data_IF_973455806720
#
_entry.id   IF_973455806720
#
_cell.length_a   1.000
_cell.length_b   1.000
_cell.length_c   1.000
_cell.angle_alpha   90.00
_cell.angle_beta   90.00
_cell.angle_gamma   90.00
#
_symmetry.space_group_name_H-M   'P 1'
#
loop_
_entity.id
_entity.type
_entity.pdbx_description
1 polymer ?
#
# COMPACT_ATOMS: atom_id res chain seq x y z
N UNK A 1 32.92 7.94 -16.06
CA UNK A 1 33.06 7.72 -15.19
C UNK A 1 32.32 9.07 -14.44
N UNK A 2 32.14 10.08 -14.81
CA UNK A 2 30.94 10.44 -14.37
C UNK A 2 29.63 10.57 -14.39
N UNK A 3 29.57 10.80 -15.66
CA UNK A 3 27.75 10.43 -16.11
C UNK A 3 27.34 9.35 -16.09
N UNK A 4 27.34 7.93 -15.96
CA UNK A 4 26.79 6.75 -15.44
C UNK A 4 26.94 6.88 -13.61
N UNK A 5 27.64 8.05 -13.05
CA UNK A 5 27.40 7.99 -11.59
C UNK A 5 26.51 8.66 -11.42
N UNK A 6 26.36 10.21 -12.12
CA UNK A 6 25.40 10.83 -11.69
C UNK A 6 23.72 10.38 -12.17
N UNK A 7 23.47 9.24 -13.73
CA UNK A 7 22.47 8.45 -13.76
C UNK A 7 22.30 7.56 -12.64
N UNK A 8 23.10 6.61 -12.56
CA UNK A 8 23.22 5.89 -10.96
C UNK A 8 22.19 7.05 -9.84
N UNK A 9 22.55 8.39 -9.97
CA UNK A 9 21.98 9.04 -8.70
C UNK A 9 20.29 9.30 -8.68
N UNK A 10 20.51 9.86 -9.96
CA UNK A 10 19.10 10.61 -10.49
C UNK A 10 18.04 9.20 -10.38
N UNK A 11 18.58 7.96 -10.88
CA UNK A 11 17.78 6.80 -10.82
C UNK A 11 17.43 6.10 -9.36
N UNK A 12 18.80 6.61 -8.52
CA UNK A 12 18.25 6.32 -6.98
C UNK A 12 17.60 7.74 -5.96
N UNK A 13 17.54 8.63 -6.49
CA UNK A 13 16.78 9.83 -6.27
C UNK A 13 15.23 9.99 -6.48
N UNK A 14 15.11 9.05 -7.61
CA UNK A 14 13.91 9.11 -8.63
C UNK A 14 12.98 7.78 -7.75
N UNK A 15 13.86 6.60 -7.12
CA UNK A 15 13.36 5.46 -6.75
C UNK A 15 12.99 5.99 -5.25
N UNK A 16 13.67 6.96 -3.94
CA UNK A 16 13.51 6.83 -3.45
C UNK A 16 12.04 8.40 -3.16
N UNK A 17 12.16 9.12 -4.37
CA UNK A 17 10.91 10.05 -4.42
C UNK A 17 9.73 9.05 -4.49
N UNK A 18 9.86 8.00 -5.34
CA UNK A 18 8.72 7.09 -5.58
C UNK A 18 8.15 6.34 -4.77
N UNK A 19 9.31 6.19 -3.79
CA UNK A 19 9.17 5.23 -2.57
C UNK A 19 8.14 6.58 -1.01
N UNK A 20 8.75 7.27 -1.27
CA UNK A 20 8.17 8.57 -0.37
C UNK A 20 7.37 9.45 -0.86
N UNK A 21 6.64 9.93 -1.65
CA UNK A 21 5.85 10.59 -2.36
C UNK A 21 4.74 9.50 -3.18
N UNK A 22 4.73 8.47 -3.68
CA UNK A 22 3.43 7.67 -4.09
C UNK A 22 2.43 7.75 -2.56
N UNK A 23 2.60 7.35 -1.52
CA UNK A 23 2.05 7.27 -0.52
C UNK A 23 1.93 8.47 0.82
N UNK A 24 2.34 9.39 -0.26
CA UNK A 24 1.99 10.85 0.49
C UNK A 24 0.51 11.03 0.96
N UNK A 25 -1.04 10.41 0.09
CA UNK A 25 -2.04 10.98 0.20
C UNK A 25 -2.29 10.16 1.71
N UNK A 26 -1.84 8.68 1.80
CA UNK A 26 -2.39 7.95 3.18
C UNK A 26 -1.79 8.25 4.59
N UNK A 27 -0.53 8.74 4.20
CA UNK A 27 0.66 9.56 5.35
C UNK A 27 -0.30 10.50 5.91
N UNK A 28 -0.85 11.50 5.01
CA UNK A 28 -1.06 12.66 5.29
C UNK A 28 -2.68 12.35 6.12
N UNK A 29 -3.36 11.55 5.61
CA UNK A 29 -4.36 11.09 6.59
C UNK A 29 -4.25 10.64 7.69
N UNK A 30 -3.36 9.71 7.71
CA UNK A 30 -2.64 8.76 8.94
C UNK A 30 -2.48 10.36 9.93
N UNK A 31 -1.94 10.83 9.32
CA UNK A 31 -1.05 12.00 10.45
C UNK A 31 -2.05 12.71 10.92
N UNK A 32 -2.98 13.34 10.24
CA UNK A 32 -4.09 14.10 10.47
C UNK A 32 -5.31 13.44 11.83
N UNK A 33 -5.41 11.92 11.26
CA UNK A 33 -5.89 11.23 12.18
C UNK A 33 -5.41 10.97 13.56
N UNK A 34 -4.37 10.72 13.31
CA UNK A 34 -3.14 10.57 14.28
C UNK A 34 -3.74 12.00 15.45
N UNK A 35 -3.41 13.11 14.79
CA UNK A 35 -3.76 14.50 15.51
C UNK A 35 -4.78 14.89 16.21
N UNK A 36 -5.92 14.29 15.40
CA UNK A 36 -7.32 14.25 15.84
C UNK A 36 -7.55 13.31 17.39
N UNK A 37 -6.44 12.34 17.37
CA UNK A 37 -6.79 10.89 18.27
C UNK A 37 -7.30 10.19 17.82
N UNK A 38 -7.87 9.75 16.22
CA UNK A 38 -9.01 9.10 15.58
C UNK A 38 -8.65 7.65 15.09
N UNK A 39 -7.63 7.01 16.32
CA UNK A 39 -7.17 5.87 16.17
C UNK A 39 -7.38 5.60 15.37
N UNK A 40 -9.19 4.51 15.62
CA UNK A 40 -9.43 3.76 14.84
C UNK A 40 -9.91 4.17 13.16
N UNK A 41 -9.77 5.53 12.70
CA UNK A 41 -9.69 6.01 11.43
C UNK A 41 -8.60 5.48 10.76
N UNK A 42 -7.76 5.92 11.78
CA UNK A 42 -6.23 5.97 11.29
C UNK A 42 -5.83 4.31 10.95
N UNK A 43 -5.92 3.47 11.85
CA UNK A 43 -5.85 1.90 11.77
C UNK A 43 -6.53 1.35 10.92
N UNK A 44 -7.65 1.60 10.36
CA UNK A 44 -8.58 1.33 9.17
C UNK A 44 -8.10 1.59 8.19
N UNK A 45 -8.07 2.76 7.81
CA UNK A 45 -7.47 3.35 6.59
C UNK A 45 -6.33 2.91 5.86
N UNK A 46 -5.10 2.10 6.96
CA UNK A 46 -3.55 2.33 6.69
C UNK A 46 -3.85 0.86 6.31
N UNK A 47 -4.90 0.01 6.97
CA UNK A 47 -5.10 -1.62 6.78
C UNK A 47 -5.45 -1.48 5.31
N UNK A 48 -6.47 -0.61 5.37
CA UNK A 48 -7.62 -0.53 3.95
C UNK A 48 -7.30 -0.39 2.38
N UNK A 49 -5.75 0.82 2.83
CA UNK A 49 -5.09 0.75 1.86
C UNK A 49 -4.61 -0.05 1.24
N UNK A 50 -3.96 -1.33 2.27
CA UNK A 50 -2.90 -2.20 1.90
C UNK A 50 -3.67 -3.27 1.15
N UNK A 51 -5.36 -3.40 1.81
CA UNK A 51 -6.35 -4.63 0.76
C UNK A 51 -6.24 -3.90 -0.18
N UNK A 52 -6.40 -2.78 -0.50
CA UNK A 52 -7.20 -2.04 -1.88
C UNK A 52 -5.92 -2.20 -3.00
N UNK A 53 -4.72 -1.15 -2.34
CA UNK A 53 -3.73 -2.31 -3.28
C UNK A 53 -3.75 -3.63 -3.61
N UNK A 54 -3.31 -4.81 -2.88
CA UNK A 54 -3.37 -6.38 -3.43
C UNK A 54 -4.55 -6.71 -3.83
N UNK A 55 -5.45 -6.68 -3.43
CA UNK A 55 -7.08 -6.99 -4.06
C UNK A 55 -7.75 -6.20 -4.82
N UNK A 56 -8.60 -5.01 -4.90
CA UNK A 56 -9.39 -4.48 -6.11
C UNK A 56 -8.32 -4.01 -7.03
N UNK A 57 -6.93 -3.26 -6.75
CA UNK A 57 -6.02 -2.91 -7.96
C UNK A 57 -5.43 -4.08 -8.18
N UNK A 58 -4.30 -4.68 -7.75
CA UNK A 58 -3.69 -5.91 -8.04
C UNK A 58 -5.12 -6.63 -9.28
N UNK A 59 -6.24 -6.92 -8.37
CA UNK A 59 -6.87 -8.28 -9.30
C UNK A 59 -8.16 -7.20 -10.75
N UNK A 60 -8.37 -6.13 -10.38
CA UNK A 60 -8.82 -5.66 -11.27
C UNK A 60 -7.72 -5.83 -12.66
N UNK A 61 -6.98 -4.97 -12.58
CA UNK A 61 -5.51 -5.14 -13.41
C UNK A 61 -5.16 -6.08 -13.97
N UNK A 62 -5.26 -7.87 -13.43
CA UNK A 62 -5.11 -8.79 -13.84
C UNK A 62 -6.38 -9.09 -14.41
N UNK A 63 -7.55 -8.70 -14.36
CA UNK A 63 -8.75 -8.90 -14.91
C UNK A 63 -8.89 -8.60 -16.18
N UNK A 64 -8.97 -6.92 -15.95
CA UNK A 64 -8.67 -6.52 -17.35
C UNK A 64 -7.92 -6.65 -18.52
N UNK A 65 -6.95 -6.69 -17.93
CA UNK A 65 -5.43 -6.78 -18.98
C UNK A 65 -5.26 -8.25 -19.05
N UNK A 66 -5.69 -8.81 -18.62
CA UNK A 66 -5.84 -10.44 -18.73
C UNK A 66 -7.15 -10.52 -20.12
N UNK A 67 -7.96 -10.20 -19.84
CA UNK A 67 -9.03 -9.99 -21.10
C UNK A 67 -8.79 -9.56 -22.40
N UNK A 68 -8.06 -8.42 -21.85
CA UNK A 68 -7.11 -7.19 -23.46
C UNK A 68 -6.60 -8.29 -23.95
N UNK A 69 -5.61 -8.85 -23.31
CA UNK A 69 -4.21 -9.46 -23.82
C UNK A 69 -4.58 -11.38 -23.91
N UNK A 70 -5.90 -11.80 -24.20
CA UNK A 70 -6.01 -13.42 -24.00
C UNK A 70 -5.08 -13.93 -25.39
N UNK A 71 -4.02 -15.15 -24.80
CA UNK A 71 -3.53 -15.69 -25.93
C UNK A 71 -1.60 -14.61 -26.23
N UNK A 72 -1.92 -13.22 -25.21
CA UNK A 72 -0.56 -12.79 -25.63
C UNK A 72 -0.07 -11.86 -24.34
N UNK A 73 0.04 -13.18 -23.51
CA UNK A 73 0.13 -12.71 -21.79
C UNK A 73 1.86 -12.89 -22.18
N UNK A 74 2.73 -11.82 -21.23
CA UNK A 74 4.09 -12.13 -21.35
C UNK A 74 3.91 -12.60 -19.96
N UNK A 75 5.41 -13.43 -19.88
CA UNK A 75 5.59 -14.09 -18.35
C UNK A 75 5.76 -12.93 -17.14
N UNK A 76 5.55 -13.04 -16.69
CA UNK A 76 5.36 -11.99 -15.11
C UNK A 76 6.67 -12.53 -14.76
N UNK A 77 7.54 -11.00 -14.68
CA UNK A 77 8.82 -10.86 -13.67
C UNK A 77 8.42 -10.93 -12.06
N UNK A 78 9.05 -11.72 -11.39
CA UNK A 78 8.40 -12.33 -10.11
C UNK A 78 9.38 -11.73 -8.94
N UNK A 79 10.50 -11.12 -9.72
CA UNK A 79 11.61 -10.61 -8.63
C UNK A 79 11.08 -9.62 -7.28
N UNK A 80 10.64 -8.51 -8.38
CA UNK A 80 9.74 -7.58 -7.84
C UNK A 80 8.79 -7.78 -6.36
N UNK A 81 8.00 -8.92 -7.37
CA UNK A 81 6.70 -9.08 -6.12
C UNK A 81 7.34 -9.96 -4.99
N UNK A 82 8.50 -11.00 -5.70
CA UNK A 82 8.89 -11.45 -3.86
C UNK A 82 8.99 -10.85 -3.50
N UNK A 83 10.08 -9.80 -3.49
CA UNK A 83 10.75 -9.04 -2.55
C UNK A 83 9.83 -7.99 -1.47
N UNK A 84 8.78 -7.29 -2.27
CA UNK A 84 7.43 -6.62 -1.53
C UNK A 84 6.66 -7.91 -0.84
N UNK A 85 6.08 -8.87 -1.36
CA UNK A 85 5.51 -10.00 -0.65
C UNK A 85 6.98 -10.60 0.76
N UNK A 86 7.91 -10.42 0.66
CA UNK A 86 8.27 -11.10 1.87
C UNK A 86 8.47 -9.88 3.27
N UNK A 87 8.26 -8.29 2.29
CA UNK A 87 8.55 -7.59 3.14
C UNK A 87 7.14 -7.61 4.05
N UNK A 88 5.93 -7.71 3.11
CA UNK A 88 4.37 -7.64 3.61
C UNK A 88 4.21 -8.69 4.33
N UNK A 89 5.18 -10.20 4.23
CA UNK A 89 4.79 -11.20 4.82
C UNK A 89 5.39 -10.77 6.67
N UNK A 90 6.70 -10.03 6.56
CA UNK A 90 7.44 -9.36 8.03
C UNK A 90 6.34 -8.57 8.78
N UNK A 91 5.73 -7.32 8.01
CA UNK A 91 4.68 -6.52 8.18
C UNK A 91 3.59 -7.58 9.29
N UNK A 92 3.13 -8.44 8.42
CA UNK A 92 1.85 -9.44 9.00
C UNK A 92 2.93 -9.65 10.24
N UNK A 93 4.29 -10.42 10.76
CA UNK A 93 4.67 -11.11 11.34
C UNK A 93 4.31 -9.98 12.76
N UNK A 94 4.81 -8.38 13.07
CA UNK A 94 5.16 -7.88 13.02
C UNK A 94 3.49 -7.29 13.95
N UNK A 95 2.26 -7.37 13.07
CA UNK A 95 0.59 -7.33 13.75
C UNK A 95 0.50 -8.17 14.21
N UNK A 96 0.65 -9.87 14.26
CA UNK A 96 0.21 -11.07 14.43
C UNK A 96 0.94 -10.41 15.71
N UNK A 97 2.33 -10.62 15.80
CA UNK A 97 2.70 -9.96 17.55
C UNK A 97 2.08 -9.41 18.01
N UNK A 98 1.76 -8.49 18.15
CA UNK A 98 0.94 -6.85 18.13
C UNK A 98 -0.27 -7.79 18.93
N UNK A 99 -1.26 -8.53 18.56
CA UNK A 99 -2.62 -9.16 18.84
C UNK A 99 -2.35 -9.93 19.71
N UNK A 100 -1.31 -11.31 19.37
CA UNK A 100 -1.23 -12.25 20.09
C UNK A 100 -0.99 -12.15 21.63
N UNK A 101 0.14 -10.84 21.71
CA UNK A 101 0.73 -10.29 22.98
C UNK A 101 -0.45 -9.98 23.93
N UNK A 102 -1.62 -9.24 23.64
CA UNK A 102 -3.08 -9.05 24.19
C UNK A 102 -3.49 -10.70 24.66
N UNK A 103 -3.27 -11.49 23.71
CA UNK A 103 -4.32 -12.54 24.15
C UNK A 103 -3.45 -13.80 25.03
N UNK A 104 -2.07 -13.85 25.36
CA UNK A 104 -1.33 -14.20 25.76
C UNK A 104 -0.97 -13.71 28.06
N UNK A 105 -1.20 -12.52 27.67
CA UNK A 105 -0.56 -11.76 28.97
C UNK A 105 -1.87 -12.05 29.94
N UNK A 106 -2.35 -13.20 30.56
CA UNK A 106 -3.71 -12.91 30.98
C UNK A 106 -4.26 -12.58 32.83
N UNK A 107 -2.54 -11.37 32.54
CA UNK A 107 -3.31 -10.67 34.27
C UNK A 107 -2.78 -9.10 34.44
N UNK A 108 -3.71 -8.60 34.68
CA UNK A 108 -3.75 -6.83 34.37
C UNK A 108 -3.99 -5.91 32.94
N UNK A 109 -5.01 -5.36 33.10
CA UNK A 109 -5.78 -4.84 31.85
C UNK A 109 -4.70 -3.58 31.51
N UNK A 110 -3.66 -2.89 32.75
CA UNK A 110 -2.71 -1.82 32.51
C UNK A 110 -1.61 -2.35 32.22
N UNK A 111 -1.19 -3.51 32.58
CA UNK A 111 0.20 -4.44 32.02
C UNK A 111 0.34 -5.06 30.30
N UNK A 112 -1.08 -5.08 29.86
CA UNK A 112 -1.08 -5.59 28.60
C UNK A 112 -1.17 -4.61 27.71
N UNK A 113 -1.45 -3.27 27.87
CA UNK A 113 -1.87 -1.95 27.19
C UNK A 113 -0.07 -1.38 26.85
N UNK A 114 0.72 -1.43 27.81
CA UNK A 114 1.60 -1.13 28.02
C UNK A 114 2.89 -2.24 27.25
N UNK A 115 2.51 -3.19 27.00
CA UNK A 115 3.70 -4.28 26.90
C UNK A 115 3.20 -4.47 25.30
N UNK A 116 1.64 -4.41 24.51
CA UNK A 116 1.71 -4.28 23.43
C UNK A 116 1.99 -2.89 22.80
N UNK A 117 2.13 -1.92 23.37
CA UNK A 117 3.04 -0.81 22.58
C UNK A 117 4.31 -0.47 22.78
N UNK A 118 4.89 -1.49 23.69
CA UNK A 118 6.49 -1.69 23.84
C UNK A 118 6.82 -2.59 22.54
N UNK A 119 5.93 -3.17 22.73
CA UNK A 119 6.37 -4.51 20.98
C UNK A 119 5.71 -3.71 19.75
N UNK A 120 5.39 -3.24 19.77
CA UNK A 120 4.44 -1.98 18.53
C UNK A 120 5.65 -1.22 18.44
N UNK A 121 6.31 -0.84 19.26
CA UNK A 121 7.22 0.65 18.68
C UNK A 121 8.43 -0.70 18.38
N UNK A 122 9.02 -1.54 19.09
CA UNK A 122 9.98 -2.31 18.57
C UNK A 122 9.90 -3.02 17.05
N UNK A 123 8.83 -3.14 16.97
CA UNK A 123 8.10 -3.63 15.17
C UNK A 123 8.44 -2.57 14.64
N UNK A 124 8.09 -1.43 15.05
CA UNK A 124 8.27 -0.68 14.22
C UNK A 124 9.55 -0.10 13.86
N UNK A 125 10.49 -0.20 14.60
CA UNK A 125 12.22 -0.03 14.04
C UNK A 125 12.49 -1.29 13.38
N UNK A 126 11.85 -2.71 13.26
CA UNK A 126 12.31 -3.60 12.44
C UNK A 126 11.85 -2.81 11.29
N UNK A 127 10.66 -2.92 10.95
CA UNK A 127 9.98 -2.81 9.52
C UNK A 127 10.77 -1.57 8.90
N UNK A 128 11.29 -0.38 9.48
CA UNK A 128 11.86 0.07 9.00
C UNK A 128 13.05 -0.37 8.63
N UNK A 129 14.16 -1.05 9.30
CA UNK A 129 15.24 -1.69 8.44
C UNK A 129 14.83 -2.04 7.87
N UNK A 130 14.08 -3.04 7.78
CA UNK A 130 13.82 -4.06 6.76
C UNK A 130 13.64 -3.58 5.12
N UNK A 131 12.32 -2.57 5.47
CA UNK A 131 12.29 -1.44 4.21
C UNK A 131 13.44 -0.57 3.97
N UNK A 132 14.17 -0.34 4.49
CA UNK A 132 15.59 0.31 4.23
C UNK A 132 16.65 -0.56 3.38
N UNK A 133 16.79 -2.12 4.20
CA UNK A 133 17.47 -3.01 3.57
C UNK A 133 16.66 -3.33 1.87
N UNK A 134 15.51 -3.30 2.29
CA UNK A 134 14.95 -3.52 0.94
C UNK A 134 15.07 -2.86 -0.07
N UNK A 135 15.07 -1.29 0.31
CA UNK A 135 15.87 0.28 -0.87
C UNK A 135 17.26 -0.06 -1.36
N UNK A 136 17.93 -0.51 -0.26
CA UNK A 136 19.22 -0.56 -0.62
C UNK A 136 19.36 -2.13 -1.55
N UNK A 137 18.70 -3.01 -1.33
CA UNK A 137 18.45 -4.20 -2.19
C UNK A 137 18.85 -3.66 -3.70
N UNK A 138 17.01 -2.80 -3.71
CA UNK A 138 16.33 -2.54 -5.13
C UNK A 138 17.87 -1.78 -5.91
N UNK A 139 17.87 -0.55 -5.17
CA UNK A 139 18.37 0.86 -5.58
C UNK A 139 19.78 0.82 -5.92
N UNK A 140 20.89 0.16 -5.01
CA UNK A 140 21.57 0.09 -5.24
C UNK A 140 22.87 -1.75 -5.38
N UNK A 141 22.10 -2.63 -4.10
CA UNK A 141 23.09 -3.99 -4.65
C UNK A 141 22.94 -4.63 -5.97
N UNK A 142 21.60 -4.85 -5.97
CA UNK A 142 20.93 -5.91 -7.07
C UNK A 142 20.02 -4.93 -8.08
N UNK A 143 20.48 -3.41 -8.16
CA UNK A 143 19.71 -2.60 -9.28
C UNK A 143 19.83 -2.96 -10.60
N UNK A 144 20.65 -4.23 -11.50
CA UNK A 144 20.80 -4.41 -12.83
C UNK A 144 19.65 -5.59 -12.88
N UNK A 145 19.56 -5.99 -12.22
CA UNK A 145 18.15 -7.15 -11.81
C UNK A 145 16.89 -6.61 -12.48
N UNK A 146 16.79 -5.39 -11.76
CA UNK A 146 15.80 -4.67 -12.03
C UNK A 146 15.68 -3.52 -12.97
N UNK A 147 16.53 -3.01 -13.48
CA UNK A 147 17.35 -2.29 -15.07
C UNK A 147 16.17 -3.05 -16.06
N UNK A 148 17.01 -3.89 -16.45
CA UNK A 148 16.79 -4.77 -17.36
C UNK A 148 15.35 -4.86 -17.92
N UNK A 149 14.43 -5.28 -16.78
CA UNK A 149 13.04 -5.17 -16.98
C UNK A 149 12.36 -3.92 -17.94
N UNK A 150 12.60 -3.01 -17.42
CA UNK A 150 12.51 -1.63 -18.09
C UNK A 150 12.63 -1.38 -19.64
N UNK A 151 14.11 -1.88 -19.90
CA UNK A 151 14.60 -1.85 -21.34
C UNK A 151 14.09 -2.57 -22.50
N UNK A 152 14.01 -4.12 -22.07
CA UNK A 152 13.28 -5.15 -22.41
C UNK A 152 11.84 -5.14 -22.97
N UNK A 153 10.66 -4.10 -21.57
CA UNK A 153 9.46 -3.84 -22.28
C UNK A 153 9.45 -2.53 -23.18
N UNK A 154 10.53 -1.95 -23.59
CA UNK A 154 10.62 -0.48 -24.48
C UNK A 154 11.10 -1.23 -25.81
N UNK A 155 11.92 -2.46 -25.88
CA UNK A 155 11.96 -3.13 -27.01
C UNK A 155 11.05 -3.89 -27.88
N UNK A 156 10.09 -4.06 -27.39
CA UNK A 156 9.06 -4.55 -28.17
C UNK A 156 7.65 -4.03 -28.59
N UNK A 157 7.81 -2.27 -29.05
CA UNK A 157 6.75 -1.46 -29.37
C UNK A 157 7.11 -1.83 -30.95
N UNK A 158 6.55 -2.55 -31.54
CA UNK A 158 5.53 -2.54 -33.18
C UNK A 158 4.93 -1.57 -32.90
N UNK A 159 5.07 -0.45 -33.74
CA UNK A 159 4.03 0.37 -34.28
C UNK A 159 2.82 0.95 -33.80
N UNK A 160 2.37 1.78 -33.66
CA UNK A 160 1.11 3.07 -32.97
C UNK A 160 0.81 3.27 -31.91
N UNK A 161 2.19 3.64 -31.38
CA UNK A 161 1.84 4.91 -30.11
C UNK A 161 2.62 5.70 -30.06
N UNK A 162 3.29 6.50 -31.29
CA UNK A 162 4.63 7.47 -31.45
C UNK A 162 4.02 8.94 -30.53
N UNK A 163 3.78 9.10 -29.25
CA UNK A 163 3.53 10.19 -28.23
C UNK A 163 4.15 10.51 -27.24
N UNK A 164 5.90 10.88 -27.51
CA UNK A 164 6.39 11.59 -26.48
C UNK A 164 6.92 10.87 -25.24
N UNK A 165 8.40 9.86 -25.16
CA UNK A 165 8.88 9.94 -24.11
C UNK A 165 9.84 11.17 -23.43
N UNK A 166 9.60 12.44 -24.43
CA UNK A 166 9.52 13.76 -24.09
C UNK A 166 9.20 13.77 -22.55
N UNK A 167 10.08 14.31 -21.63
CA UNK A 167 9.03 15.32 -20.33
C UNK A 167 8.10 15.95 -20.68
N UNK A 168 6.83 15.81 -20.13
CA UNK A 168 6.25 16.41 -20.64
C UNK A 168 5.99 18.19 -19.74
N UNK A 169 6.76 17.82 -18.56
CA UNK A 169 7.04 18.91 -17.51
C UNK A 169 8.31 19.06 -17.05
N UNK A 170 9.11 20.15 -17.14
CA UNK A 170 10.33 20.33 -16.41
C UNK A 170 10.78 20.04 -15.10
N UNK A 171 11.71 19.53 -14.33
CA UNK A 171 11.86 19.17 -12.95
C UNK A 171 10.89 19.99 -12.18
N UNK A 172 11.34 21.78 -12.49
CA UNK A 172 11.40 22.79 -11.49
C UNK A 172 9.72 22.92 -11.21
N UNK A 173 9.09 23.00 -12.69
CA UNK A 173 7.54 22.71 -12.69
C UNK A 173 6.72 21.15 -12.12
N UNK A 174 7.65 20.43 -12.26
CA UNK A 174 7.20 18.97 -11.18
C UNK A 174 7.09 19.46 -9.87
N UNK A 175 8.43 19.82 -9.65
CA UNK A 175 8.56 19.92 -7.86
C UNK A 175 7.46 21.04 -7.19
N UNK A 176 6.78 22.30 -8.08
CA UNK A 176 6.13 22.90 -7.94
C UNK A 176 4.66 22.29 -7.56
N UNK A 177 4.40 21.75 -8.71
CA UNK A 177 2.76 21.05 -8.64
C UNK A 177 2.98 20.07 -7.56
N UNK A 178 4.03 19.12 -7.17
CA UNK A 178 4.08 18.12 -6.04
C UNK A 178 4.01 18.95 -4.80
N UNK A 179 4.56 20.09 -4.54
CA UNK A 179 4.28 20.86 -3.56
C UNK A 179 2.89 21.53 -3.21
N UNK A 180 2.06 22.12 -4.47
CA UNK A 180 1.34 22.26 -4.36
C UNK A 180 -0.14 21.04 -4.28
N UNK A 181 -0.63 20.09 -4.38
CA UNK A 181 -0.91 19.36 -4.58
C UNK A 181 -0.84 18.82 -3.76
N UNK A 182 0.30 18.00 -2.35
CA UNK A 182 0.33 17.67 -1.40
C UNK A 182 -0.23 18.96 -0.37
N UNK A 183 0.12 20.30 -0.49
CA UNK A 183 -0.67 21.40 0.37
C UNK A 183 -2.13 20.92 -0.06
N UNK A 184 -2.73 21.27 -0.91
CA UNK A 184 -4.26 20.61 -1.32
C UNK A 184 -4.76 19.37 -0.14
N UNK A 185 -4.38 18.84 -0.59
CA UNK A 185 -4.63 17.18 -0.50
C UNK A 185 -4.23 17.27 1.21
N UNK A 186 -3.29 17.94 2.29
CA UNK A 186 -3.24 18.02 3.49
C UNK A 186 -4.17 19.28 3.37
N UNK A 187 -5.01 19.95 2.65
CA UNK A 187 -6.08 21.11 3.55
C UNK A 187 -7.50 19.93 3.50
N UNK A 188 -7.36 19.06 2.62
CA UNK A 188 -9.15 18.38 2.07
C UNK A 188 -8.71 17.06 3.19
N UNK A 189 -7.64 16.53 3.65
CA UNK A 189 -7.77 15.21 4.44
C UNK A 189 -8.06 16.08 5.92
N UNK A 190 -7.68 17.32 6.69
CA UNK A 190 -8.24 17.35 7.45
C UNK A 190 -9.79 17.25 7.69
N UNK A 191 -10.72 17.64 6.62
CA UNK A 191 -12.48 17.63 6.52
C UNK A 191 -12.53 15.97 6.59
N UNK A 192 -11.90 15.20 5.85
CA UNK A 192 -11.75 13.71 5.78
C UNK A 192 -12.33 13.25 7.00
N UNK A 193 -11.19 13.70 7.76
CA UNK A 193 -10.95 12.85 9.10
C UNK A 193 -12.18 13.11 10.00
N UNK A 194 -12.89 14.83 9.86
CA UNK A 194 -13.97 15.09 10.37
C UNK A 194 -14.97 14.76 9.97
N UNK A 195 -15.16 14.40 8.86
CA UNK A 195 -16.34 14.01 8.41
C UNK A 195 -17.17 12.94 8.17
N UNK A 196 -16.01 11.63 8.32
CA UNK A 196 -16.02 10.42 8.21
C UNK A 196 -16.98 9.75 9.22
N UNK A 197 -17.10 10.30 10.51
CA UNK A 197 -17.94 9.74 11.28
C UNK A 197 -18.93 10.44 11.14
N UNK A 198 -19.81 11.78 10.90
CA UNK A 198 -20.94 12.38 10.67
C UNK A 198 -21.42 11.74 9.41
N UNK A 199 -20.42 11.55 8.33
CA UNK A 199 -21.34 10.65 7.34
C UNK A 199 -21.39 8.99 7.23
N UNK A 200 -20.65 8.43 8.52
CA UNK A 200 -21.30 7.29 9.22
C UNK A 200 -22.53 7.24 9.68
N UNK A 201 -22.38 7.94 10.77
CA UNK A 201 -23.85 8.31 11.16
C UNK A 201 -24.96 8.78 10.22
N UNK A 202 -24.93 9.75 9.70
CA UNK A 202 -25.78 9.84 8.46
C UNK A 202 -26.54 8.88 7.64
N UNK A 203 -25.76 8.15 6.67
CA UNK A 203 -25.58 7.46 6.08
C UNK A 203 -26.24 5.51 6.99
N UNK A 204 -25.90 5.95 7.83
CA UNK A 204 -26.32 4.48 8.48
C UNK A 204 -25.25 3.71 8.26
N UNK A 205 -24.08 3.56 7.58
CA UNK A 205 -23.01 2.80 7.43
C UNK A 205 -21.62 2.55 8.06
N UNK A 206 -21.38 1.35 8.63
CA UNK A 206 -20.36 1.22 9.65
C UNK A 206 -18.83 2.24 9.22
N UNK A 207 -18.64 2.47 10.60
CA UNK A 207 -17.20 3.74 10.00
C UNK A 207 -15.97 2.10 9.48
N UNK A 208 -16.05 1.44 10.13
CA UNK A 208 -15.47 -0.03 9.88
C UNK A 208 -15.02 -0.06 7.99
N UNK A 209 -16.34 0.32 7.87
CA UNK A 209 -16.67 0.07 5.66
C UNK A 209 -16.08 1.41 5.56
N UNK A 210 -16.72 2.17 5.75
CA UNK A 210 -16.50 3.58 5.09
C UNK A 210 -14.63 3.97 5.12
N UNK A 211 -14.08 3.37 6.45
CA UNK A 211 -12.38 3.77 6.63
C UNK A 211 -11.58 2.55 5.88
N UNK A 212 -12.41 0.85 5.42
CA UNK A 212 -11.43 -0.05 5.21
C UNK A 212 -11.50 0.05 3.46
N UNK A 213 -12.45 0.30 3.42
CA UNK A 213 -13.18 0.02 1.41
C UNK A 213 -13.52 1.13 1.14
N UNK A 214 -14.18 2.19 1.54
CA UNK A 214 -14.35 3.33 0.94
C UNK A 214 -13.61 4.34 0.80
N UNK A 215 -12.60 4.83 1.66
CA UNK A 215 -11.68 5.47 1.61
C UNK A 215 -10.14 5.13 0.90
N UNK A 216 -9.88 4.38 0.63
CA UNK A 216 -8.56 3.72 0.50
C UNK A 216 -8.65 3.67 -1.29
N UNK A 217 -10.26 3.38 -1.76
CA UNK A 217 -10.49 2.98 -3.22
C UNK A 217 -9.92 4.86 -3.30
N UNK A 218 -10.70 5.49 -3.04
CA UNK A 218 -10.94 6.98 -3.59
C UNK A 218 -9.23 7.37 -3.36
N UNK A 219 -8.63 7.22 -2.33
CA UNK A 219 -7.45 7.63 -1.71
C UNK A 219 -6.61 7.58 -3.49
N UNK A 220 -6.68 5.95 -3.49
CA UNK A 220 -5.83 5.51 -4.28
C UNK A 220 -5.66 5.61 -5.95
N UNK A 221 -7.11 5.83 -6.39
CA UNK A 221 -7.86 5.80 -7.82
C UNK A 221 -7.34 6.56 -8.60
N UNK A 222 -6.02 7.09 -8.51
CA UNK A 222 -5.56 7.84 -9.62
C UNK A 222 -4.09 6.52 -10.01
N UNK A 223 -3.51 5.56 -8.60
CA UNK A 223 -2.88 4.74 -8.90
C UNK A 223 -3.44 3.90 -9.56
N UNK A 224 -4.81 3.10 -9.08
CA UNK A 224 -5.60 1.78 -9.51
C UNK A 224 -5.95 2.40 -11.17
N UNK A 225 -6.15 3.48 -11.66
CA UNK A 225 -6.18 4.05 -13.02
C UNK A 225 -4.93 3.23 -13.72
N UNK A 226 -3.56 4.12 -13.29
CA UNK A 226 -2.53 3.48 -14.02
C UNK A 226 -2.31 2.26 -13.54
N UNK A 227 -2.61 1.45 -12.71
CA UNK A 227 -2.05 -0.26 -12.94
C UNK A 227 -2.74 -1.05 -13.99
N UNK A 228 -4.18 0.04 -13.85
CA UNK A 228 -5.20 -0.92 -15.16
C UNK A 228 -4.78 -0.26 -16.98
N UNK A 229 -4.22 0.50 -16.98
CA UNK A 229 -4.10 0.79 -18.07
C UNK A 229 -2.56 0.31 -18.66
N UNK A 230 -1.45 0.37 -17.38
CA UNK A 230 -0.55 -0.28 -17.70
C UNK A 230 -0.50 -1.96 -18.24
N UNK A 231 -1.22 -2.55 -17.05
CA UNK A 231 -1.79 -3.85 -17.58
C UNK A 231 -2.69 -4.45 -18.72
N UNK A 232 -3.31 -3.82 -19.26
CA UNK A 232 -3.89 -3.14 -20.72
C UNK A 232 -2.63 -2.92 -21.68
N UNK A 233 -2.03 -2.44 -21.27
CA UNK A 233 -0.42 -2.29 -22.35
C UNK A 233 -0.01 -3.72 -22.55
N UNK A 234 0.12 -4.66 -21.55
CA UNK A 234 0.70 -5.84 -21.42
C UNK A 234 1.86 -5.15 -20.79
N UNK A 235 2.07 -4.23 -19.73
CA UNK A 235 3.14 -4.07 -19.49
C UNK A 235 2.67 -4.10 -17.74
N UNK A 236 2.83 -5.18 -17.50
CA UNK A 236 2.30 -6.46 -16.19
C UNK A 236 3.26 -5.57 -14.73
N UNK A 237 4.96 -5.84 -15.36
CA UNK A 237 6.02 -5.52 -14.09
C UNK A 237 5.28 -4.56 -13.60
N UNK A 238 5.21 -3.23 -14.24
CA UNK A 238 4.69 -1.92 -13.75
C UNK A 238 3.51 -1.84 -13.37
N UNK A 239 2.51 -2.88 -13.19
CA UNK A 239 1.25 -2.74 -12.85
C UNK A 239 1.50 -3.70 -11.37
N UNK A 240 2.81 -4.72 -11.59
CA UNK A 240 3.05 -5.08 -10.37
C UNK A 240 3.59 -4.15 -9.60
N UNK A 241 4.72 -3.20 -9.97
CA UNK A 241 5.27 -2.45 -8.90
C UNK A 241 4.67 -0.99 -8.06
N UNK A 242 3.36 -0.64 -9.28
CA UNK A 242 2.44 0.04 -8.73
C UNK A 242 2.13 -0.38 -7.29
N UNK A 243 0.94 -2.01 -7.68
CA UNK A 243 -0.03 -2.45 -6.51
C UNK A 243 1.36 -2.80 -5.52
N UNK A 244 1.83 -3.38 -5.42
CA UNK A 244 2.76 -4.79 -4.49
C UNK A 244 4.01 -3.83 -4.01
N UNK A 245 4.39 -2.51 -4.55
CA UNK A 245 5.51 -1.61 -3.95
C UNK A 245 4.60 -0.71 -3.27
N UNK A 246 3.42 -0.16 -3.83
CA UNK A 246 2.36 0.89 -2.60
C UNK A 246 1.91 0.22 -1.47
N UNK A 247 1.68 -1.15 -1.69
CA UNK A 247 1.11 -2.14 -0.39
C UNK A 247 2.48 -2.19 0.34
N UNK A 248 3.46 -2.79 -0.12
CA UNK A 248 4.88 -2.65 1.04
C UNK A 248 5.64 -1.71 1.83
N UNK A 249 4.60 -0.86 0.60
CA UNK A 249 5.08 0.82 1.41
C UNK A 249 4.62 1.50 2.60
N UNK A 250 3.08 1.18 1.78
CA UNK A 250 2.36 1.59 3.00
C UNK A 250 2.54 0.91 4.77
N UNK A 251 2.91 -0.78 4.41
CA UNK A 251 3.25 -1.20 5.47
C UNK A 251 4.40 -0.90 6.21
N UNK A 252 5.46 -1.33 5.40
CA UNK A 252 6.68 -0.79 5.99
C UNK A 252 7.19 0.28 6.27
N UNK A 253 6.74 1.32 5.87
CA UNK A 253 7.33 2.60 5.99
C UNK A 253 6.38 3.56 6.43
N UNK A 254 5.09 3.89 5.74
CA UNK A 254 4.05 4.51 6.23
C UNK A 254 3.48 4.36 7.70
N UNK A 255 3.47 3.11 8.23
CA UNK A 255 2.39 2.61 9.73
C UNK A 255 3.91 2.80 10.65
N UNK A 256 5.00 2.43 10.24
CA UNK A 256 6.20 2.57 11.20
C UNK A 256 6.32 4.03 11.48
N UNK A 257 6.12 4.98 10.20
CA UNK A 257 6.19 6.23 10.26
C UNK A 257 5.47 7.04 11.42
N UNK A 258 4.36 6.50 11.33
CA UNK A 258 2.82 7.40 11.91
C UNK A 258 3.46 6.77 13.62
N UNK A 259 3.57 5.63 13.40
CA UNK A 259 4.07 4.47 14.85
C UNK A 259 5.10 5.62 16.24
N UNK A 260 6.00 6.18 14.78
CA UNK A 260 7.24 7.18 15.66
C UNK A 260 6.96 8.20 16.15
N UNK A 261 5.92 8.82 14.98
CA UNK A 261 5.33 9.97 15.37
C UNK A 261 4.38 9.94 16.35
N UNK A 262 3.22 9.09 16.84
CA UNK A 262 2.09 9.11 17.54
C UNK A 262 3.61 8.88 18.95
N UNK A 263 4.89 8.03 18.89
CA UNK A 263 5.72 7.91 19.98
C UNK A 263 6.44 9.11 20.78
N UNK A 264 6.62 9.95 19.51
CA UNK A 264 7.15 11.55 19.82
C UNK A 264 5.93 12.56 20.50
N UNK A 265 4.70 12.42 20.12
CA UNK A 265 3.61 13.19 20.28
C UNK A 265 3.55 12.57 21.48
N UNK A 266 3.72 11.36 22.17
CA UNK A 266 2.97 10.79 23.33
C UNK A 266 1.80 10.30 23.30
N UNK A 267 1.01 9.88 22.35
CA UNK A 267 0.04 9.55 21.58
C UNK A 267 0.56 7.92 21.60
N UNK A 268 -0.77 6.95 22.44
CA UNK A 268 -0.95 5.30 22.43
C UNK A 268 -1.31 4.33 21.64
N UNK A 269 -0.51 5.20 20.50
CA UNK A 269 -0.97 4.32 18.87
C UNK A 269 0.00 2.81 18.65
N UNK A 270 -0.84 2.07 18.32
CA UNK A 270 0.17 0.07 18.74
C UNK A 270 -0.37 -0.39 17.16
N UNK A 271 0.17 -1.29 17.12
CA UNK A 271 -0.31 -2.39 15.75
C UNK A 271 -1.29 -3.46 16.01
N UNK A 272 -2.13 -3.20 17.28
CA UNK A 272 -2.96 -4.22 17.59
C UNK A 272 -4.39 -3.47 16.90
N UNK A 273 -4.89 -4.36 15.65
CA UNK A 273 -5.90 -3.97 14.45
C UNK A 273 -7.37 -4.92 14.74
N UNK A 274 -6.61 -5.18 16.19
CA UNK A 274 -7.60 -6.55 16.14
C UNK A 274 -7.36 -7.86 15.37
N UNK A 275 -8.21 -8.67 15.77
CA UNK A 275 -8.30 -10.34 15.14
C UNK A 275 -8.68 -10.65 13.54
N UNK A 276 -10.13 -9.65 13.19
CA UNK A 276 -11.30 -9.83 12.34
C UNK A 276 -9.93 -9.00 11.02
N UNK A 277 -9.53 -7.65 11.42
CA UNK A 277 -8.67 -6.93 10.31
C UNK A 277 -7.12 -7.36 10.19
N UNK A 278 -6.14 -7.74 11.58
CA UNK A 278 -4.77 -8.58 11.34
C UNK A 278 -5.44 -10.12 10.05
N UNK A 279 -6.46 -10.46 10.55
CA UNK A 279 -6.67 -11.83 9.97
C UNK A 279 -7.37 -11.78 8.33
N UNK A 280 -7.74 -10.52 8.28
CA UNK A 280 -8.26 -9.96 6.92
C UNK A 280 -6.92 -9.38 5.88
N UNK A 281 -5.73 -9.29 6.43
CA UNK A 281 -4.40 -8.77 5.99
C UNK A 281 -3.67 -10.06 6.16
N UNK A 282 -3.70 -10.76 7.07
CA UNK A 282 -3.01 -12.20 6.42
C UNK A 282 -3.21 -12.72 5.26
N UNK A 283 -4.78 -13.07 4.95
CA UNK A 283 -5.39 -13.93 4.19
C UNK A 283 -5.15 -12.80 2.74
N UNK A 284 -5.35 -11.57 2.82
CA UNK A 284 -4.93 -10.92 1.66
C UNK A 284 -3.38 -11.23 1.19
N UNK A 285 -2.50 -10.84 2.00
CA UNK A 285 -1.07 -11.11 1.51
C UNK A 285 -0.56 -12.33 0.69
N UNK A 286 -1.68 -13.52 2.18
CA UNK A 286 -1.51 -14.67 1.39
C UNK A 286 -2.09 -15.50 -0.11
N UNK A 287 -3.11 -14.82 -0.25
CA UNK A 287 -4.37 -15.08 -1.74
C UNK A 287 -2.84 -14.25 -2.45
N UNK A 288 -2.67 -13.28 -2.65
CA UNK A 288 -2.06 -12.39 -3.44
C UNK A 288 -0.56 -13.06 -3.56
N UNK A 289 -0.18 -13.85 -2.93
CA UNK A 289 1.16 -14.19 -3.02
C UNK A 289 1.10 -15.84 -4.11
N UNK A 290 0.38 -16.20 -3.31
CA UNK A 290 -0.10 -17.72 -4.10
C UNK A 290 -1.14 -17.77 -5.55
N UNK A 291 -1.54 -16.15 -5.88
CA UNK A 291 -2.29 -15.69 -7.04
C UNK A 291 -0.72 -15.20 -8.03
N UNK A 292 0.61 -14.81 -6.97
CA UNK A 292 1.59 -14.55 -8.11
C UNK A 292 2.95 -15.87 -7.92
N UNK A 293 2.11 -16.98 -7.44
CA UNK A 293 3.33 -18.08 -7.52
C UNK A 293 4.01 -18.68 -8.85
N UNK A 294 3.46 -17.63 -9.78
CA UNK A 294 3.74 -18.93 -10.96
C UNK A 294 3.73 -17.61 -11.90
N UNK A 295 4.90 -17.88 -13.17
CA UNK A 295 5.44 -16.86 -13.67
C UNK A 295 4.06 -16.59 -15.02
N UNK A 296 3.34 -17.39 -14.53
CA UNK A 296 2.00 -16.51 -15.49
C UNK A 296 1.00 -16.00 -14.80
N UNK A 297 0.08 -15.03 -15.44
CA UNK A 297 -0.78 -14.20 -15.08
C UNK A 297 -1.96 -14.53 -16.09
N UNK A 298 -3.10 -14.70 -15.53
CA UNK A 298 -4.49 -14.85 -16.30
C UNK A 298 -5.28 -13.94 -15.63
N UNK A 299 -6.58 -13.65 -16.23
CA UNK A 299 -7.70 -13.11 -16.17
C UNK A 299 -8.41 -13.53 -14.57
N UNK A 300 -8.89 -14.95 -14.71
CA UNK A 300 -8.72 -15.83 -13.64
C UNK A 300 -8.44 -15.03 -12.22
N UNK A 301 -7.25 -15.44 -12.12
CA UNK A 301 -6.39 -14.79 -11.03
C UNK A 301 -6.97 -13.51 -10.60
N UNK A 302 -6.84 -12.60 -11.31
CA UNK A 302 -7.25 -11.41 -11.31
C UNK A 302 -8.97 -11.11 -10.59
N UNK A 303 -9.90 -12.07 -11.00
CA UNK A 303 -11.27 -12.37 -10.67
C UNK A 303 -11.25 -12.67 -9.38
N UNK A 304 -10.74 -13.69 -8.94
CA UNK A 304 -10.51 -14.48 -7.17
C UNK A 304 -9.86 -13.04 -6.84
N UNK A 305 -8.97 -12.51 -6.90
CA UNK A 305 -8.83 -11.21 -6.24
C UNK A 305 -9.75 -10.25 -5.95
N UNK A 306 -10.16 -10.15 -6.98
CA UNK A 306 -11.63 -8.73 -6.87
C UNK A 306 -12.83 -9.36 -6.09
N UNK A 307 -13.02 -10.84 -6.45
CA UNK A 307 -14.33 -11.25 -5.24
C UNK A 307 -13.72 -11.37 -3.72
N UNK A 308 -12.40 -11.79 -3.83
CA UNK A 308 -11.60 -11.86 -2.38
C UNK A 308 -11.85 -10.50 -1.57
N UNK A 309 -12.12 -9.57 -2.34
CA UNK A 309 -12.15 -8.16 -1.66
C UNK A 309 -13.53 -7.66 -1.67
N UNK A 310 -14.89 -8.17 -2.45
CA UNK A 310 -15.85 -8.07 -2.35
C UNK A 310 -16.34 -9.03 -0.84
N UNK A 311 -16.11 -10.06 -1.06
CA UNK A 311 -16.29 -10.48 0.63
C UNK A 311 -15.41 -10.31 1.24
N UNK A 312 -14.82 -9.35 1.23
CA UNK A 312 -13.94 -8.57 2.72
C UNK A 312 -15.39 -7.37 2.80
N UNK A 313 -15.28 -6.14 1.95
CA UNK A 313 -16.16 -5.53 1.97
C UNK A 313 -17.45 -5.89 2.34
N UNK A 314 -18.03 -6.67 2.08
CA UNK A 314 -19.65 -7.56 2.85
C UNK A 314 -19.57 -8.07 4.14
N UNK A 315 -17.90 -8.35 4.95
CA UNK A 315 -17.85 -8.71 6.02
C UNK A 315 -17.76 -7.44 7.02
N UNK A 316 -16.96 -6.50 6.80
CA UNK A 316 -17.04 -5.02 7.33
C UNK A 316 -18.33 -4.44 7.16
N UNK A 317 -19.14 -4.29 6.07
CA UNK A 317 -20.16 -3.94 5.79
C UNK A 317 -21.81 -4.45 6.71
N UNK A 318 -21.34 -5.79 6.59
CA UNK A 318 -22.43 -6.10 7.80
C UNK A 318 -22.12 -5.95 9.15
N UNK A 319 -20.79 -5.97 9.70
CA UNK A 319 -20.95 -5.90 10.81
C UNK A 319 -20.53 -5.07 11.34
N UNK A 320 -22.14 -4.38 11.97
CA UNK A 320 -22.60 -3.18 12.47
C UNK A 320 -21.90 -3.22 13.82
N UNK A 321 -21.71 -1.87 14.18
CA UNK A 321 -20.49 -1.78 15.56
C UNK A 321 -22.05 -2.41 16.30
N UNK A 322 -22.38 -3.34 17.62
CA UNK A 322 -23.17 -3.37 18.21
C UNK A 322 -22.95 -1.69 18.61
N UNK A 323 -25.13 -1.39 18.55
CA UNK A 323 -25.27 -0.08 19.26
C UNK A 323 -24.54 -0.05 21.02
N UNK A 324 -23.89 0.85 21.13
CA UNK A 324 -23.40 0.88 22.78
C UNK A 324 -24.61 0.87 23.44
N UNK A 325 -25.15 -0.15 24.46
CA UNK A 325 -26.55 -0.12 25.48
C UNK A 325 -25.79 0.65 26.74
#
# INVERSE_FOLDING_TARGET
>A
MSVDNQEKNIIAAGGLLNATCGNVPELIIALFALHKEKMEILKWSLLGSILSNLLPVLGSSLLFGGFANIGKERSLNRRQADVSICLLLLGILCHISAVASKGTIKNEENINSLGVLKLSRASAVIMLIAYIGGLLFEVKTHRQIFEQDEDSSEISSGDDDDATDAPVIGFTSAVIWLIGMTAVIAMLSNYIVTTIEEASESFGIPLRFISIVILPIVGNAAEHAGAVIFSFKNKIDITLGIALGSASQISMLVVPIVLIVSWANGIPMDLDFNLLETGTLVMTVIATAFALQDDKWHYLKGFNLVLSYVVIAVCFFTMKALPNK
#
